data_IF_146346724237
#
_entry.id   IF_146346724237
#
_cell.length_a   1.000
_cell.length_b   1.000
_cell.length_c   1.000
_cell.angle_alpha   90.00
_cell.angle_beta   90.00
_cell.angle_gamma   90.00
#
_symmetry.space_group_name_H-M   'P 1'
#
loop_
_entity.id
_entity.type
_entity.pdbx_description
1 polymer ?
#
# COMPACT_ATOMS: atom_id res chain seq x y z
N UNK A 1 -7.03 -13.16 -5.34
CA UNK A 1 -6.04 -13.88 -5.47
C UNK A 1 -5.20 -13.70 -5.02
N UNK A 2 -3.90 -14.05 -3.93
CA UNK A 2 -3.09 -13.37 -4.04
C UNK A 2 -1.83 -14.02 -4.50
N UNK A 3 -1.02 -13.34 -5.04
CA UNK A 3 0.33 -14.00 -5.88
C UNK A 3 0.79 -15.11 -5.29
N UNK A 4 2.02 -15.75 -6.02
CA UNK A 4 2.57 -17.19 -5.40
C UNK A 4 2.99 -16.74 -4.00
N UNK A 5 3.27 -17.15 -3.49
CA UNK A 5 4.36 -16.77 -2.15
C UNK A 5 5.89 -15.98 -2.49
N UNK A 6 6.50 -16.89 -3.19
CA UNK A 6 8.15 -16.36 -3.61
C UNK A 6 7.97 -15.13 -4.60
N UNK A 7 6.58 -14.56 -5.42
CA UNK A 7 6.14 -13.18 -5.55
C UNK A 7 6.75 -12.26 -5.07
N UNK A 8 5.74 -12.35 -3.83
CA UNK A 8 5.90 -11.46 -2.29
C UNK A 8 7.49 -11.29 -1.93
N UNK A 9 7.79 -12.41 -1.61
CA UNK A 9 9.02 -13.01 -0.57
C UNK A 9 10.43 -12.31 -1.72
N UNK A 10 10.28 -12.20 -3.41
CA UNK A 10 11.27 -11.41 -4.31
C UNK A 10 10.95 -9.81 -4.59
N UNK A 11 9.48 -9.51 -3.87
CA UNK A 11 9.34 -8.20 -3.64
C UNK A 11 10.03 -7.55 -2.54
N UNK A 12 9.56 -8.60 -1.47
CA UNK A 12 10.45 -8.29 -0.12
C UNK A 12 11.93 -7.80 0.12
N UNK A 13 12.68 -8.64 -1.01
CA UNK A 13 14.07 -8.72 -1.05
C UNK A 13 14.70 -7.71 -2.17
N UNK A 14 13.62 -6.90 -2.86
CA UNK A 14 13.69 -6.12 -3.91
C UNK A 14 13.55 -4.91 -2.88
N UNK A 15 12.40 -4.83 -2.10
CA UNK A 15 12.32 -3.44 -1.00
C UNK A 15 13.59 -3.33 -0.22
N UNK A 16 14.49 -4.17 0.84
CA UNK A 16 15.25 -4.27 1.00
C UNK A 16 16.52 -3.71 0.38
N UNK A 17 16.94 -4.06 -0.76
CA UNK A 17 17.82 -4.48 -1.43
C UNK A 17 18.02 -2.19 -1.71
N UNK A 18 16.86 -1.94 -2.37
CA UNK A 18 16.42 -0.54 -2.43
C UNK A 18 16.81 0.49 -1.55
N UNK A 19 16.14 0.00 -0.45
CA UNK A 19 16.30 0.16 0.87
C UNK A 19 18.26 0.62 1.26
N UNK A 20 18.54 -0.47 1.67
CA UNK A 20 19.93 -0.46 2.14
C UNK A 20 20.79 0.49 0.90
N UNK A 21 20.09 0.25 -0.34
CA UNK A 21 21.21 1.00 -1.07
C UNK A 21 20.83 2.54 -1.27
N UNK A 22 19.50 2.74 -0.39
CA UNK A 22 19.67 4.22 -0.21
C UNK A 22 20.48 4.91 0.62
N UNK A 23 20.60 3.72 1.31
CA UNK A 23 21.84 4.53 2.86
C UNK A 23 22.86 5.34 1.78
N UNK A 24 23.99 4.03 1.26
CA UNK A 24 24.83 4.50 0.38
C UNK A 24 24.34 5.61 -0.81
N UNK A 25 24.00 5.97 -0.91
CA UNK A 25 23.34 7.64 -1.85
C UNK A 25 23.30 8.61 -1.50
N UNK A 26 23.20 8.29 -0.03
CA UNK A 26 23.26 9.34 1.13
C UNK A 26 24.40 9.93 0.81
N UNK A 27 25.28 9.16 1.05
CA UNK A 27 27.04 9.80 1.46
C UNK A 27 27.35 10.22 0.49
N UNK A 28 26.69 10.28 -0.78
CA UNK A 28 27.25 10.92 -1.92
C UNK A 28 26.49 11.84 -2.96
N UNK A 29 26.29 12.87 -1.65
CA UNK A 29 24.85 14.17 -2.09
C UNK A 29 24.14 13.95 -3.05
N UNK A 30 23.19 12.67 -3.19
CA UNK A 30 22.25 12.33 -4.05
C UNK A 30 21.15 12.11 -3.02
N UNK A 31 20.85 12.79 -2.36
CA UNK A 31 19.83 13.22 -0.94
C UNK A 31 18.71 12.55 -1.77
N UNK A 32 18.19 13.57 -2.20
CA UNK A 32 16.41 13.52 -3.52
C UNK A 32 16.63 12.31 -3.90
N UNK A 33 17.29 11.47 -3.97
CA UNK A 33 17.60 10.29 -5.11
C UNK A 33 17.16 9.39 -3.75
N UNK A 34 17.99 8.92 -2.90
CA UNK A 34 18.10 8.55 -1.74
C UNK A 34 16.16 8.80 -1.05
N UNK A 35 15.80 9.49 -1.02
CA UNK A 35 14.45 9.76 -0.05
C UNK A 35 13.70 9.35 -1.47
N UNK A 36 13.52 8.94 -2.74
CA UNK A 36 12.46 8.17 -3.62
C UNK A 36 12.76 6.90 -3.32
N UNK A 37 14.41 6.42 -3.30
CA UNK A 37 14.37 5.24 -2.96
C UNK A 37 13.95 4.44 -1.32
N UNK A 38 14.01 5.08 -0.50
CA UNK A 38 13.74 4.68 0.75
C UNK A 38 12.04 5.08 0.47
N UNK A 39 11.09 6.03 -0.09
CA UNK A 39 10.08 5.73 0.48
C UNK A 39 9.41 4.80 -1.01
N UNK A 40 9.71 4.21 -1.73
CA UNK A 40 9.59 2.65 -2.74
C UNK A 40 9.43 1.78 -1.98
N UNK A 41 11.36 1.69 -1.39
CA UNK A 41 11.65 0.26 -0.56
C UNK A 41 10.84 -0.02 0.69
N UNK A 42 10.74 1.01 1.22
CA UNK A 42 9.92 0.88 2.98
C UNK A 42 8.69 0.47 2.43
N UNK A 43 7.70 1.15 1.36
CA UNK A 43 6.50 0.93 0.73
C UNK A 43 6.22 -1.00 -0.05
N UNK A 44 7.45 -1.02 -0.67
CA UNK A 44 7.09 -2.47 -1.38
C UNK A 44 7.75 -3.50 0.05
N UNK A 45 8.19 -3.13 1.03
CA UNK A 45 8.68 -4.11 2.25
C UNK A 45 7.36 -4.16 2.69
N UNK A 46 6.17 -2.99 3.22
CA UNK A 46 5.61 -3.23 3.94
C UNK A 46 4.43 -3.62 3.55
N UNK A 47 3.85 -3.50 1.65
CA UNK A 47 3.73 -4.26 1.12
C UNK A 47 3.67 -5.93 1.10
N UNK A 48 4.64 -6.23 1.03
CA UNK A 48 5.19 -7.71 0.77
C UNK A 48 5.05 -8.55 2.20
N UNK A 49 5.07 -7.68 3.51
CA UNK A 49 5.24 -7.89 5.09
C UNK A 49 3.38 -8.34 5.07
N UNK A 50 2.68 -7.27 4.74
CA UNK A 50 1.38 -7.70 4.62
C UNK A 50 0.65 -8.80 3.77
N UNK A 51 1.23 -8.92 2.47
CA UNK A 51 0.55 -10.21 2.08
C UNK A 51 1.27 -11.40 1.94
N UNK A 52 2.09 -11.32 2.50
CA UNK A 52 2.73 -12.58 3.21
C UNK A 52 2.29 -13.21 4.39
N UNK A 53 1.80 -12.29 5.36
CA UNK A 53 0.65 -12.33 6.85
C UNK A 53 -0.73 -13.03 6.18
N UNK A 54 -1.13 -11.92 5.23
CA UNK A 54 -2.75 -12.26 4.85
C UNK A 54 -2.50 -13.87 4.05
N UNK A 55 -1.62 -14.48 3.26
CA UNK A 55 -1.42 -15.39 2.81
C UNK A 55 -1.43 -16.33 3.70
N UNK A 56 -0.89 -16.00 5.30
CA UNK A 56 -0.86 -17.41 6.05
C UNK A 56 -2.31 -17.43 6.91
N UNK A 57 -2.78 -16.38 6.93
CA UNK A 57 -4.37 -16.09 7.26
C UNK A 57 -4.92 -16.99 6.41
N UNK A 58 -4.85 -17.01 5.05
CA UNK A 58 -5.62 -17.73 4.19
C UNK A 58 -5.16 -19.22 4.03
N UNK A 59 -4.26 -19.72 4.64
CA UNK A 59 -3.81 -21.23 4.63
C UNK A 59 -4.22 -21.44 5.93
N UNK A 60 -4.33 -20.75 7.20
CA UNK A 60 -5.12 -21.28 8.17
C UNK A 60 -6.33 -21.46 8.63
N UNK A 61 -7.18 -20.81 7.76
CA UNK A 61 -8.51 -21.25 7.53
C UNK A 61 -9.36 -20.87 6.14
N UNK A 62 -9.42 -21.58 5.52
CA UNK A 62 -9.66 -21.55 4.22
C UNK A 62 -11.36 -21.49 4.22
N UNK A 63 -11.95 -22.03 4.98
CA UNK A 63 -13.31 -21.63 5.09
C UNK A 63 -13.65 -20.52 5.12
N UNK A 64 -13.10 -19.88 5.92
CA UNK A 64 -13.80 -17.92 6.07
C UNK A 64 -13.25 -17.32 4.70
N UNK A 65 -11.78 -17.83 3.92
CA UNK A 65 -11.72 -17.33 2.78
C UNK A 65 -12.76 -17.08 1.63
N UNK A 66 -13.28 -18.56 1.61
CA UNK A 66 -14.28 -18.59 0.58
C UNK A 66 -15.42 -17.75 0.78
N UNK A 67 -15.70 -17.83 2.04
CA UNK A 67 -17.30 -17.51 2.65
C UNK A 67 -16.57 -15.80 2.07
N UNK A 68 -15.68 -14.91 3.00
CA UNK A 68 -15.16 -13.81 2.18
C UNK A 68 -15.38 -13.68 0.87
N UNK A 69 -14.89 -14.66 -0.17
CA UNK A 69 -14.87 -14.47 -1.42
C UNK A 69 -16.18 -14.33 -2.20
N UNK A 70 -17.34 -15.24 -1.29
CA UNK A 70 -18.85 -14.59 -1.77
C UNK A 70 -19.26 -13.67 -1.83
N UNK A 71 -18.99 -13.13 -0.36
CA UNK A 71 -19.53 -11.89 0.03
C UNK A 71 -18.96 -10.45 -0.53
N UNK A 72 -18.07 -11.09 -1.11
CA UNK A 72 -17.55 -9.86 -1.69
C UNK A 72 -17.94 -9.78 -3.09
N UNK A 73 -18.26 -10.50 -3.83
CA UNK A 73 -18.79 -10.73 -5.15
C UNK A 73 -20.24 -10.83 -5.16
N UNK A 74 -20.91 -10.37 -4.03
CA UNK A 74 -22.19 -10.15 -3.49
C UNK A 74 -22.43 -9.16 -4.26
N UNK A 75 -23.41 -8.73 -5.25
CA UNK A 75 -24.15 -7.32 -5.89
C UNK A 75 -24.49 -6.77 -4.96
N UNK A 76 -25.42 -7.00 -3.83
CA UNK A 76 -25.67 -6.09 -2.63
C UNK A 76 -24.41 -5.23 -1.82
N UNK A 77 -23.89 -5.97 -1.40
CA UNK A 77 -21.76 -5.55 -1.01
C UNK A 77 -21.68 -5.01 -2.35
N UNK A 78 -21.01 -4.86 -3.24
CA UNK A 78 -20.83 -4.41 -4.33
C UNK A 78 -21.36 -2.61 -4.50
N UNK A 79 -23.04 -2.89 -4.33
CA UNK A 79 -23.51 -1.51 -4.53
C UNK A 79 -23.19 -0.81 -3.20
N UNK A 80 -23.19 -1.94 -2.15
CA UNK A 80 -22.82 -0.74 -0.49
C UNK A 80 -21.32 -0.12 -0.48
N UNK A 81 -20.38 -1.03 -1.32
CA UNK A 81 -18.75 -0.87 -1.37
C UNK A 81 -19.17 0.67 -2.81
N UNK A 82 -19.57 0.89 -3.38
CA UNK A 82 -19.79 1.29 -4.83
C UNK A 82 -20.07 3.04 -3.67
N UNK A 83 -21.32 2.79 -3.14
CA UNK A 83 -21.78 3.88 -2.62
C UNK A 83 -20.84 4.69 -1.60
N UNK A 84 -20.09 3.35 -0.78
CA UNK A 84 -19.20 3.69 0.69
C UNK A 84 -18.08 4.71 -0.20
N UNK A 85 -17.45 4.15 -1.37
CA UNK A 85 -16.59 4.76 -2.35
C UNK A 85 -16.36 6.07 -2.65
N UNK A 86 -18.15 6.37 -3.44
CA UNK A 86 -18.35 7.38 -3.67
C UNK A 86 -18.32 8.23 -2.71
N UNK A 87 -18.50 8.44 -1.42
CA UNK A 87 -18.68 9.12 -0.72
C UNK A 87 -17.39 9.75 0.10
N UNK A 88 -16.33 8.34 0.10
CA UNK A 88 -14.85 8.50 0.53
C UNK A 88 -14.53 9.50 -0.60
N UNK A 89 -14.58 9.27 -1.70
CA UNK A 89 -13.91 10.30 -2.67
C UNK A 89 -14.35 11.72 -2.38
N UNK A 90 -15.81 11.99 -1.87
CA UNK A 90 -16.22 13.47 -1.65
C UNK A 90 -15.18 13.93 -0.40
N UNK A 91 -14.71 13.10 0.49
CA UNK A 91 -14.20 13.61 1.73
C UNK A 91 -12.98 13.75 1.34
N UNK A 92 -12.50 13.04 0.20
CA UNK A 92 -10.78 12.70 0.09
C UNK A 92 -10.48 13.98 -0.78
N UNK A 93 -11.87 14.61 -1.87
CA UNK A 93 -11.00 15.95 -2.28
C UNK A 93 -11.54 16.98 -1.36
N UNK A 94 -12.48 17.12 -0.65
CA UNK A 94 -12.42 18.11 0.57
C UNK A 94 -10.56 18.28 1.61
N UNK A 95 -10.25 17.52 1.76
CA UNK A 95 -8.97 16.85 2.42
C UNK A 95 -7.97 17.29 1.30
N UNK A 96 -7.92 17.14 0.17
CA UNK A 96 -6.65 17.91 -1.01
C UNK A 96 -6.92 19.18 -0.54
N UNK A 97 -8.07 19.86 -0.76
CA UNK A 97 -8.31 21.09 -1.23
C UNK A 97 -7.63 21.84 0.39
N UNK A 98 -8.23 20.85 1.91
CA UNK A 98 -7.71 21.70 2.98
C UNK A 98 -5.88 21.82 2.91
N UNK A 99 -5.16 20.50 2.45
CA UNK A 99 -3.98 20.40 2.81
C UNK A 99 -3.26 21.43 1.77
N UNK A 100 -3.61 21.71 0.70
CA UNK A 100 -3.23 22.66 -0.66
C UNK A 100 -3.25 23.94 0.00
N UNK A 101 -4.15 24.20 0.60
CA UNK A 101 -4.43 25.89 1.07
C UNK A 101 -3.26 26.08 2.62
N UNK A 102 -3.27 24.96 3.42
CA UNK A 102 -2.15 24.01 4.27
C UNK A 102 -0.82 24.72 3.76
N UNK A 103 -0.47 24.09 2.86
CA UNK A 103 0.89 24.43 2.20
C UNK A 103 1.24 25.63 1.71
N UNK A 104 0.30 26.12 0.74
CA UNK A 104 0.36 27.87 0.54
C UNK A 104 0.42 28.62 1.74
N UNK A 105 0.00 28.53 2.61
CA UNK A 105 0.07 29.34 3.81
C UNK A 105 1.73 29.10 5.04
N UNK A 106 2.06 27.61 4.57
CA UNK A 106 3.03 27.12 5.05
C UNK A 106 4.57 28.25 4.01
N UNK A 107 4.28 27.64 2.81
CA UNK A 107 5.52 28.79 1.72
C UNK A 107 4.91 30.35 1.51
N UNK A 108 3.93 30.84 2.15
CA UNK A 108 3.74 32.19 2.61
C UNK A 108 4.54 33.11 3.37
#
# INVERSE_FOLDING_TARGET
>A
MLKKTSYYVICLIIGLCLFAISFILKDFDFSKIAGIFIGVGAGLIGMSIANLYMKRIEKKDPISTKQNEIDYRDERNTMIRDKAKAKAGDIIQWFIIGIAYILIIIDA
#
